data_IF_741797334692
#
_entry.id   IF_741797334692
#
_cell.length_a   1.000
_cell.length_b   1.000
_cell.length_c   1.000
_cell.angle_alpha   90.00
_cell.angle_beta   90.00
_cell.angle_gamma   90.00
#
_symmetry.space_group_name_H-M   'P 1'
#
loop_
_entity.id
_entity.type
_entity.pdbx_description
1 polymer ?
#
# COMPACT_ATOMS: atom_id res chain seq x y z
N UNK A 1 -7.65 17.88 5.14
CA UNK A 1 -6.56 17.67 3.66
C UNK A 1 -5.28 18.33 4.29
N UNK A 2 -4.83 19.46 4.77
CA UNK A 2 -3.76 19.50 4.82
C UNK A 2 -3.08 18.56 6.05
N UNK A 3 -3.71 18.50 7.24
CA UNK A 3 -3.66 17.64 8.02
C UNK A 3 -2.99 16.20 7.74
N UNK A 4 -3.61 15.47 6.84
CA UNK A 4 -3.37 13.88 6.53
C UNK A 4 -2.22 14.00 5.19
N UNK A 5 -2.08 14.66 4.65
CA UNK A 5 -0.54 14.97 4.17
C UNK A 5 0.68 15.22 4.97
N UNK A 6 0.50 16.27 5.89
CA UNK A 6 1.37 16.26 6.93
C UNK A 6 1.90 14.97 7.85
N UNK A 7 0.47 14.34 8.19
CA UNK A 7 0.47 13.12 8.57
C UNK A 7 1.69 11.73 8.15
N UNK A 8 0.85 11.98 6.82
CA UNK A 8 2.05 10.98 5.61
C UNK A 8 3.43 11.26 5.83
N UNK A 9 3.49 12.63 5.04
CA UNK A 9 5.16 13.43 5.50
C UNK A 9 5.30 12.84 7.05
N UNK A 10 5.18 13.23 7.81
CA UNK A 10 5.98 12.83 9.40
C UNK A 10 6.12 11.51 9.28
N UNK A 11 4.97 9.98 8.68
CA UNK A 11 4.92 8.97 8.58
C UNK A 11 6.56 8.37 8.04
N UNK A 12 6.43 9.11 6.57
CA UNK A 12 7.80 9.10 6.14
C UNK A 12 8.83 9.61 6.72
N UNK A 13 9.11 10.49 7.45
CA UNK A 13 10.38 10.89 7.71
C UNK A 13 10.56 10.09 9.10
N UNK A 14 9.44 9.54 9.80
CA UNK A 14 10.12 8.65 11.16
C UNK A 14 10.64 7.36 10.53
N UNK A 15 9.96 7.07 9.52
CA UNK A 15 10.57 5.59 8.65
C UNK A 15 12.02 6.02 7.91
N UNK A 16 12.56 7.25 8.10
CA UNK A 16 13.72 7.56 7.25
C UNK A 16 13.32 6.84 5.48
N UNK A 17 12.01 7.47 4.97
CA UNK A 17 11.63 6.86 3.79
C UNK A 17 11.43 8.28 2.67
N UNK A 18 12.11 8.03 1.68
CA UNK A 18 11.46 8.75 0.60
C UNK A 18 11.22 8.33 -0.48
N UNK A 19 9.92 9.35 -1.10
CA UNK A 19 8.87 8.28 -2.00
C UNK A 19 9.93 7.95 -3.26
N UNK A 20 9.45 7.01 -3.96
CA UNK A 20 10.08 6.63 -5.09
C UNK A 20 9.06 6.59 -6.72
N UNK A 21 9.68 8.41 -7.15
CA UNK A 21 9.03 8.48 -8.13
C UNK A 21 9.15 7.57 -9.52
N UNK A 22 10.12 6.85 -9.54
CA UNK A 22 10.31 5.70 -10.64
C UNK A 22 9.09 4.57 -10.38
N UNK A 23 8.75 4.21 -9.01
CA UNK A 23 8.06 3.03 -8.92
C UNK A 23 6.56 3.65 -8.82
N UNK A 24 6.16 5.08 -9.20
CA UNK A 24 5.05 5.52 -8.91
C UNK A 24 4.31 6.17 -7.64
N UNK A 25 5.12 5.79 -7.03
CA UNK A 25 4.54 6.10 -5.29
C UNK A 25 3.71 7.24 -4.99
N UNK A 26 2.79 7.19 -4.56
CA UNK A 26 1.45 8.30 -4.30
C UNK A 26 0.72 7.94 -3.59
N UNK A 27 0.64 8.22 -2.25
CA UNK A 27 0.42 7.76 -0.88
C UNK A 27 -1.20 8.55 -0.94
N UNK A 28 -2.36 7.71 -0.76
CA UNK A 28 -3.93 8.27 -0.96
C UNK A 28 -4.17 8.57 0.81
N UNK A 29 -3.76 10.02 1.53
CA UNK A 29 -3.90 10.40 2.70
C UNK A 29 -5.23 10.82 3.39
N UNK A 30 -6.43 11.02 1.91
CA UNK A 30 -7.96 11.20 2.24
C UNK A 30 -8.81 10.30 3.00
N UNK A 31 -8.98 10.42 3.85
CA UNK A 31 -9.83 9.45 4.30
C UNK A 31 -11.71 9.16 4.28
N UNK A 32 -11.78 10.39 3.76
CA UNK A 32 -13.20 10.81 2.12
C UNK A 32 -13.02 9.50 1.22
N UNK A 33 -12.15 9.54 0.90
CA UNK A 33 -11.26 8.88 -0.60
C UNK A 33 -11.79 7.46 -0.22
N UNK A 34 -11.04 7.24 0.82
CA UNK A 34 -10.92 5.85 1.20
C UNK A 34 -12.04 4.99 1.63
N UNK A 35 -13.05 5.74 2.71
CA UNK A 35 -14.19 5.80 3.08
C UNK A 35 -15.32 5.00 1.79
N UNK A 36 -15.14 6.29 0.78
CA UNK A 36 -15.85 6.00 -0.43
C UNK A 36 -15.59 4.52 -1.59
N UNK A 37 -13.93 4.66 -1.60
CA UNK A 37 -14.04 3.43 -1.83
C UNK A 37 -14.08 1.98 -1.23
N UNK A 38 -14.28 2.26 0.07
CA UNK A 38 -14.93 1.29 0.85
C UNK A 38 -16.15 0.18 0.87
N UNK A 39 -16.81 2.03 0.79
CA UNK A 39 -18.22 1.71 0.71
C UNK A 39 -18.85 0.69 -0.66
N UNK A 40 -17.86 0.93 -1.77
CA UNK A 40 -18.01 0.92 -3.04
C UNK A 40 -17.81 -0.78 -3.25
N UNK A 41 -16.60 -1.16 -2.61
CA UNK A 41 -16.05 -2.43 -2.92
C UNK A 41 -17.04 -3.63 -1.60
N UNK A 42 -17.60 -3.25 -0.55
CA UNK A 42 -18.60 -3.65 0.34
C UNK A 42 -19.84 -3.98 -0.34
N UNK A 43 -20.40 -2.90 -1.66
CA UNK A 43 -21.20 -3.23 -2.33
C UNK A 43 -21.70 -4.24 -2.86
N UNK A 44 -20.36 -4.64 -3.13
CA UNK A 44 -20.64 -5.62 -4.39
C UNK A 44 -19.39 -7.02 -3.81
N UNK A 45 -19.00 -7.08 -2.60
CA UNK A 45 -17.92 -8.17 -2.50
C UNK A 45 -18.68 -8.33 -0.91
N UNK A 46 -18.45 -9.56 -0.37
CA UNK A 46 -19.07 -9.92 0.82
C UNK A 46 -17.44 -10.12 1.49
N UNK A 47 -17.72 -10.01 3.07
CA UNK A 47 -16.68 -9.23 4.00
C UNK A 47 -16.14 -10.95 4.12
N UNK A 48 -16.12 -12.30 3.95
CA UNK A 48 -15.34 -13.42 3.67
C UNK A 48 -14.98 -13.64 2.09
N UNK A 49 -14.88 -12.59 1.27
CA UNK A 49 -14.38 -12.50 0.09
C UNK A 49 -12.78 -12.34 0.05
N UNK A 50 -11.74 -13.06 -0.35
CA UNK A 50 -10.51 -12.72 -0.51
C UNK A 50 -10.00 -11.55 -1.20
N UNK A 51 -9.23 -10.52 -0.95
CA UNK A 51 -8.94 -9.03 -1.08
C UNK A 51 -7.43 -8.96 -1.50
N UNK A 52 -7.13 -8.40 -2.73
CA UNK A 52 -5.45 -8.41 -3.05
C UNK A 52 -5.41 -6.94 -3.05
N UNK A 53 -4.69 -6.71 -2.44
CA UNK A 53 -4.00 -4.83 -2.45
C UNK A 53 -2.78 -5.14 -3.38
N UNK A 54 -2.61 -4.64 -4.04
CA UNK A 54 -1.38 -3.77 -5.00
C UNK A 54 -0.45 -2.82 -4.85
N UNK A 55 0.66 -2.64 -3.89
CA UNK A 55 1.04 -1.46 -3.59
C UNK A 55 -0.03 -0.89 -2.41
N UNK A 56 0.54 -1.68 -1.33
CA UNK A 56 -0.05 -1.27 0.54
C UNK A 56 0.52 -0.07 0.72
N UNK A 57 1.82 0.40 0.07
CA UNK A 57 2.13 1.72 0.55
C UNK A 57 2.89 2.00 2.75
N UNK A 58 2.00 3.10 2.78
CA UNK A 58 1.55 2.88 4.26
C UNK A 58 0.67 2.30 5.19
N UNK A 59 -0.29 2.14 4.11
CA UNK A 59 -1.27 0.97 4.89
C UNK A 59 -2.21 1.68 5.21
N UNK A 60 -2.30 3.49 4.24
CA UNK A 60 -3.54 4.05 4.88
C UNK A 60 -5.12 3.32 4.62
N UNK A 61 -4.91 2.42 2.69
CA UNK A 61 -6.21 1.93 2.35
C UNK A 61 -6.32 0.47 3.09
N UNK A 62 -4.95 -0.50 3.49
CA UNK A 62 -4.86 -1.52 3.80
C UNK A 62 -5.70 -1.93 5.30
N UNK A 63 -5.69 -0.80 6.43
CA UNK A 63 -6.12 -0.34 7.25
C UNK A 63 -8.16 -1.17 7.27
N UNK A 64 -8.28 0.40 6.36
CA UNK A 64 -10.10 -0.28 6.12
C UNK A 64 -10.06 -1.38 5.65
N UNK A 65 -9.32 -1.95 4.74
CA UNK A 65 -9.96 -3.07 4.04
C UNK A 65 -9.80 -3.99 5.34
N UNK A 66 -8.67 -4.53 6.02
CA UNK A 66 -8.53 -5.48 6.90
C UNK A 66 -9.57 -5.37 8.04
N UNK A 67 -10.14 -4.37 8.18
CA UNK A 67 -11.26 -3.93 8.91
C UNK A 67 -12.60 -4.42 8.24
N UNK A 68 -12.70 -4.34 6.61
CA UNK A 68 -13.98 -4.74 6.17
C UNK A 68 -13.90 -6.33 5.54
N UNK A 69 -12.98 -6.99 5.07
CA UNK A 69 -12.59 -8.35 4.88
C UNK A 69 -11.91 -9.24 5.98
N UNK A 70 -12.24 -10.52 5.82
CA UNK A 70 -11.17 -11.06 6.98
C UNK A 70 -10.02 -11.60 6.37
N UNK A 71 -9.79 -11.66 4.90
CA UNK A 71 -9.12 -12.09 3.64
C UNK A 71 -7.89 -11.60 2.91
N UNK A 72 -7.22 -10.20 3.16
CA UNK A 72 -6.73 -9.14 2.56
C UNK A 72 -4.90 -9.86 2.46
N UNK A 73 -4.33 -9.86 0.90
CA UNK A 73 -3.19 -10.08 1.05
C UNK A 73 -2.73 -9.22 0.05
N UNK A 74 -1.76 -8.45 0.76
CA UNK A 74 -1.12 -7.02 0.32
C UNK A 74 0.44 -7.51 -0.73
N UNK A 75 0.12 -6.82 -1.80
CA UNK A 75 1.94 -7.03 -2.60
C UNK A 75 2.55 -5.98 -2.69
N UNK A 76 3.62 -5.79 -1.56
CA UNK A 76 4.43 -4.56 -1.91
C UNK A 76 5.98 -4.67 -2.39
N UNK A 77 6.29 -4.16 -3.91
CA UNK A 77 7.42 -4.26 -3.99
C UNK A 77 8.58 -3.50 -3.31
N UNK A 78 8.48 -2.21 -2.68
CA UNK A 78 9.44 -1.65 -1.97
C UNK A 78 9.48 -2.57 -0.79
N UNK A 79 10.68 -2.89 -0.86
CA UNK A 79 11.57 -3.60 0.56
C UNK A 79 10.99 -2.96 1.70
N UNK A 80 11.21 -1.28 1.58
CA UNK A 80 11.50 -0.52 3.12
C UNK A 80 9.78 0.06 3.58
N UNK A 81 8.87 0.19 2.61
CA UNK A 81 7.14 0.00 2.70
C UNK A 81 7.07 -1.35 3.44
N UNK A 82 7.58 -2.59 2.65
CA UNK A 82 7.30 -3.95 3.07
C UNK A 82 7.27 -3.61 4.74
N UNK A 83 8.83 -3.38 4.99
CA UNK A 83 8.99 -3.79 6.44
C UNK A 83 7.89 -2.47 7.42
N UNK A 84 7.53 -1.52 6.92
CA UNK A 84 6.72 -0.54 7.38
C UNK A 84 5.72 -1.22 7.68
N UNK A 85 4.68 -1.58 6.97
CA UNK A 85 3.71 -2.66 6.60
C UNK A 85 3.58 -4.20 7.85
N UNK A 86 4.83 -4.46 7.49
CA UNK A 86 4.92 -5.69 8.06
C UNK A 86 5.03 -5.58 9.89
N UNK A 87 5.53 -4.36 10.32
CA UNK A 87 5.43 -3.95 11.34
C UNK A 87 4.14 -3.58 11.93
N UNK A 88 3.33 -2.64 11.15
CA UNK A 88 2.42 -2.06 11.40
C UNK A 88 1.26 -3.03 11.59
N UNK A 89 0.53 -4.06 10.78
CA UNK A 89 0.32 -5.13 10.62
C UNK A 89 0.40 -6.50 11.32
N UNK A 90 1.58 -6.67 12.05
CA UNK A 90 1.88 -7.96 12.50
C UNK A 90 1.36 -8.63 13.61
N UNK A 91 0.41 -7.73 13.93
CA UNK A 91 -0.91 -8.41 14.98
C UNK A 91 -2.10 -8.52 14.50
N UNK A 92 -2.12 -8.34 12.75
CA UNK A 92 -3.65 -8.00 12.63
C UNK A 92 -3.85 -9.90 11.40
N UNK A 93 -5.22 -10.33 12.61
CA UNK A 93 -4.99 -12.11 11.67
C UNK A 93 -4.99 -11.90 10.47
N UNK A 94 -6.34 -10.73 10.11
CA UNK A 94 -6.89 -10.42 8.51
C UNK A 94 -5.92 -10.35 7.37
N UNK A 95 -4.66 -9.66 7.87
CA UNK A 95 -3.40 -9.67 6.83
C UNK A 95 -2.46 -10.41 6.32
N UNK A 96 -2.17 -10.68 5.43
CA UNK A 96 -1.05 -11.74 4.67
C UNK A 96 -0.29 -10.37 3.94
N UNK A 97 0.76 -10.61 4.57
CA UNK A 97 1.97 -9.69 3.82
C UNK A 97 2.48 -10.71 2.91
N UNK A 98 2.73 -10.59 1.21
CA UNK A 98 3.48 -11.11 0.35
C UNK A 98 5.00 -10.20 0.28
N UNK A 99 6.06 -10.43 0.52
CA UNK A 99 7.03 -10.17 -0.43
C UNK A 99 7.39 -10.42 -1.67
N UNK A 100 7.43 -9.31 -2.68
CA UNK A 100 7.85 -9.63 -4.59
C UNK A 100 9.24 -9.40 -4.48
N UNK A 101 10.42 -9.85 -3.59
CA UNK A 101 11.81 -9.28 -4.03
C UNK A 101 12.40 -9.35 -5.33
N UNK A 102 12.48 -8.03 -5.44
CA UNK A 102 13.12 -7.68 -6.73
C UNK A 102 14.37 -8.51 -7.18
N UNK A 103 14.01 -9.60 -8.55
CA UNK A 103 14.66 -10.88 -8.86
C UNK A 103 16.05 -10.23 -9.13
N UNK A 104 17.11 -10.58 -7.96
CA UNK A 104 18.49 -10.55 -7.70
C UNK A 104 19.10 -11.30 -9.11
N UNK A 105 19.16 -9.74 -9.94
CA UNK A 105 19.91 -10.67 -11.67
C UNK A 105 19.20 -10.65 -12.76
N UNK A 106 18.64 -9.36 -13.27
CA UNK A 106 18.74 -9.29 -14.85
C UNK A 106 18.47 -7.57 -14.77
N UNK A 107 19.59 -7.17 -14.86
CA UNK A 107 19.54 -5.26 -14.95
C UNK A 107 18.53 -5.02 -15.67
N UNK A 108 17.13 -4.14 -15.32
CA UNK A 108 16.69 -3.68 -15.99
C UNK A 108 17.43 -2.66 -16.76
N UNK A 109 18.15 -3.10 -18.46
CA UNK A 109 18.54 -1.85 -18.72
C UNK A 109 17.31 -0.99 -18.90
N UNK A 110 17.16 0.44 -18.63
CA UNK A 110 16.17 1.83 -18.90
C UNK A 110 16.25 1.55 -20.56
N UNK A 111 15.19 1.48 -20.99
CA UNK A 111 14.36 1.04 -21.88
C UNK A 111 13.90 2.64 -22.06
N UNK A 112 14.26 3.70 -22.41
CA UNK A 112 13.87 4.85 -22.23
C UNK A 112 12.95 4.82 -23.27
N UNK A 113 11.68 5.01 -22.87
CA UNK A 113 10.60 5.14 -23.41
C UNK A 113 10.59 6.94 -23.34
N UNK A 114 11.39 7.95 -23.95
CA UNK A 114 10.90 9.00 -24.56
C UNK A 114 9.35 8.97 -24.91
N UNK A 115 8.40 9.33 -24.57
CA UNK A 115 6.88 9.25 -24.66
C UNK A 115 7.57 11.15 -25.41
N UNK A 116 7.08 10.70 -26.89
CA UNK A 116 7.03 12.06 -27.83
C UNK A 116 5.20 12.73 -27.61
#
# INVERSE_FOLDING_TARGET
>A
MKNDQKKCQAELDKNGLIPRKYYGQVFTTDPLVIKKFIQTVKYVYQENSKVVEVGGGLGYLTEDLANSFDDVEVIEYDAELFNVLNTKFAQNPNIRLNDTPRPKGRGIRRLGYRIK
#
